data_IF_237264144943
#
_entry.id   IF_237264144943
#
_cell.length_a   1.000
_cell.length_b   1.000
_cell.length_c   1.000
_cell.angle_alpha   90.00
_cell.angle_beta   90.00
_cell.angle_gamma   90.00
#
_symmetry.space_group_name_H-M   'P 1'
#
loop_
_entity.id
_entity.type
_entity.pdbx_description
1 polymer ?
#
# COMPACT_ATOMS: atom_id res chain seq x y z
N UNK A 1 0.80 7.49 6.60
CA UNK A 1 0.45 6.22 7.10
C UNK A 1 -1.24 6.37 6.52
N UNK A 2 -1.38 5.30 6.86
CA UNK A 2 -3.14 5.29 6.15
C UNK A 2 -3.95 3.72 6.99
N UNK A 3 -4.86 3.56 7.28
CA UNK A 3 -5.64 2.54 7.42
C UNK A 3 -6.30 1.48 6.50
N UNK A 4 -6.27 0.21 6.43
CA UNK A 4 -7.00 -1.10 5.82
C UNK A 4 -8.41 -0.49 5.81
N UNK A 5 -9.03 -0.74 5.35
CA UNK A 5 -10.62 -1.09 4.88
C UNK A 5 -11.08 -2.12 5.11
N UNK A 6 -12.01 -2.64 4.93
CA UNK A 6 -12.73 -4.40 5.05
C UNK A 6 -12.47 -4.57 3.84
N UNK A 7 -11.92 -4.02 2.74
CA UNK A 7 -11.82 -4.78 1.43
C UNK A 7 -10.26 -4.87 1.43
N UNK A 8 -9.42 -5.22 2.44
CA UNK A 8 -7.68 -5.06 2.08
C UNK A 8 -7.76 -4.05 1.44
N UNK A 9 -7.60 -2.53 2.01
CA UNK A 9 -7.48 -1.63 0.65
C UNK A 9 -7.22 -0.29 1.54
N UNK A 10 -6.01 0.31 0.78
CA UNK A 10 -5.92 1.38 1.66
C UNK A 10 -5.54 2.68 0.38
N UNK A 11 -5.86 3.92 0.74
CA UNK A 11 -5.63 5.18 0.23
C UNK A 11 -3.92 5.86 0.81
N UNK A 12 -3.21 5.98 0.02
CA UNK A 12 -1.93 6.21 0.79
C UNK A 12 -1.07 7.68 -0.22
N UNK A 13 -0.80 8.74 0.64
CA UNK A 13 0.19 9.68 -0.40
C UNK A 13 1.59 10.23 0.41
N UNK A 14 2.44 10.51 -0.61
CA UNK A 14 3.74 11.02 -0.44
C UNK A 14 4.81 9.59 -0.58
N UNK A 15 4.24 9.13 -1.30
CA UNK A 15 5.03 7.15 -1.37
C UNK A 15 6.20 8.04 -2.45
N UNK A 16 7.21 7.02 -2.00
CA UNK A 16 8.19 6.90 -3.69
C UNK A 16 7.60 5.98 -4.41
N UNK A 17 8.32 6.09 -5.99
CA UNK A 17 7.74 5.35 -6.92
C UNK A 17 7.78 3.35 -6.47
N UNK A 18 9.06 2.86 -5.13
CA UNK A 18 8.61 2.09 -4.93
C UNK A 18 9.29 1.71 -3.86
N UNK A 19 8.62 0.57 -2.94
CA UNK A 19 9.47 0.43 -1.79
C UNK A 19 8.49 -0.81 -0.85
N UNK A 20 8.83 -0.94 0.19
CA UNK A 20 8.28 -2.13 1.73
C UNK A 20 7.20 -0.81 2.29
N UNK A 21 6.49 -1.42 2.34
CA UNK A 21 5.36 -0.97 3.22
C UNK A 21 5.04 -2.40 4.35
N UNK A 22 5.08 -1.77 6.05
CA UNK A 22 4.88 -2.07 6.74
C UNK A 22 3.46 -2.36 7.68
N UNK A 23 2.34 -3.25 7.47
CA UNK A 23 1.33 -3.40 8.05
C UNK A 23 1.37 -3.87 9.50
N UNK A 24 0.48 -3.37 10.23
CA UNK A 24 0.04 -4.44 11.94
C UNK A 24 -0.87 -3.93 12.47
N UNK A 25 -1.50 -5.03 12.79
CA UNK A 25 -3.32 -4.88 13.17
C UNK A 25 -2.74 -5.38 14.60
N UNK A 26 -1.56 -5.85 15.40
CA UNK A 26 -1.62 -6.33 16.69
C UNK A 26 -0.11 -6.40 17.04
N UNK A 27 0.08 -6.69 18.42
CA UNK A 27 1.94 -6.53 18.97
C UNK A 27 2.80 -7.22 18.04
N UNK A 28 2.47 -8.84 18.20
CA UNK A 28 2.79 -9.80 17.42
C UNK A 28 2.43 -10.24 15.75
N UNK A 29 1.35 -9.34 15.05
CA UNK A 29 0.24 -9.34 13.80
C UNK A 29 0.95 -8.19 12.80
N UNK A 30 1.63 -8.61 12.38
CA UNK A 30 2.21 -7.51 11.42
C UNK A 30 2.68 -8.62 10.06
N UNK A 31 2.73 -8.03 8.95
CA UNK A 31 3.30 -8.69 7.06
C UNK A 31 4.15 -7.29 6.80
N UNK A 32 4.82 -7.41 5.73
CA UNK A 32 5.52 -6.88 5.30
C UNK A 32 4.60 -7.17 3.55
N UNK A 33 4.66 -5.82 2.95
CA UNK A 33 3.98 -6.09 1.42
C UNK A 33 5.25 -5.36 0.48
N UNK A 34 6.14 -5.77 -0.43
CA UNK A 34 6.93 -4.82 -1.33
C UNK A 34 5.57 -4.18 -2.34
N UNK A 35 5.81 -2.94 -3.11
CA UNK A 35 5.47 -2.13 -3.47
C UNK A 35 6.16 -1.37 -4.81
N UNK A 36 5.66 -1.44 -6.66
CA UNK A 36 6.14 -0.23 -6.93
C UNK A 36 4.89 0.22 -7.63
N UNK A 37 4.57 0.98 -7.77
CA UNK A 37 3.98 2.19 -8.65
C UNK A 37 4.11 1.70 -9.96
N UNK A 38 3.11 1.54 -10.83
CA UNK A 38 2.42 1.74 -12.46
C UNK A 38 3.41 3.15 -12.81
N UNK A 39 4.00 2.97 -14.10
CA UNK A 39 4.93 4.07 -15.17
C UNK A 39 3.68 5.68 -15.24
N UNK A 40 2.20 4.62 -15.36
CA UNK A 40 1.41 5.93 -15.96
C UNK A 40 0.22 6.05 -14.56
N UNK A 41 -0.06 7.22 -14.57
CA UNK A 41 -1.36 7.89 -13.27
C UNK A 41 -2.42 7.39 -14.25
N UNK A 42 -3.44 6.83 -12.92
CA UNK A 42 -4.28 6.63 -13.07
C UNK A 42 -5.43 7.92 -13.14
N UNK A 43 -6.88 8.16 -13.37
CA UNK A 43 -7.42 9.20 -13.07
C UNK A 43 -7.19 10.22 -11.79
N UNK A 44 -7.17 11.23 -11.82
CA UNK A 44 -7.27 12.34 -10.76
C UNK A 44 -5.75 11.81 -10.50
N UNK A 45 -5.26 11.47 -10.68
CA UNK A 45 -3.18 11.35 -10.20
C UNK A 45 -2.83 10.48 -9.84
N UNK A 46 -4.17 9.33 -8.94
CA UNK A 46 -4.48 8.21 -8.12
C UNK A 46 -3.60 6.82 -8.90
N UNK A 47 -2.82 6.76 -8.28
CA UNK A 47 -2.26 5.07 -8.66
C UNK A 47 -3.25 4.08 -7.76
N UNK A 48 -3.49 2.63 -8.58
CA UNK A 48 -4.11 1.41 -7.94
C UNK A 48 -2.73 0.18 -8.47
N UNK A 49 -2.55 -0.23 -7.17
CA UNK A 49 -1.63 -1.18 -6.75
C UNK A 49 -1.88 -2.27 -6.12
N UNK A 50 -1.64 -3.19 -6.82
CA UNK A 50 -2.20 -4.74 -5.60
C UNK A 50 -0.46 -5.20 -5.00
N UNK A 51 -0.63 -5.91 -3.76
CA UNK A 51 0.36 -6.65 -3.21
C UNK A 51 -0.04 -7.54 -2.25
N UNK A 52 0.83 -8.54 -2.45
CA UNK A 52 0.83 -9.54 -1.27
C UNK A 52 1.66 -9.25 -0.24
N UNK A 53 0.74 -8.85 0.87
CA UNK A 53 1.51 -9.23 2.68
C UNK A 53 2.14 -10.16 2.82
N UNK A 54 3.41 -10.61 3.24
CA UNK A 54 4.31 -11.86 3.60
C UNK A 54 4.78 -11.93 5.30
#
# INVERSE_FOLDING_TARGET
AGVVGDKGEVYMSGLSERGKLKVVWGENSQCHADYRLPEEKGPAGVYLTRTVCM
#
